data_IF_223537805243
#
_entry.id   IF_223537805243
#
_cell.length_a   1.000
_cell.length_b   1.000
_cell.length_c   1.000
_cell.angle_alpha   90.00
_cell.angle_beta   90.00
_cell.angle_gamma   90.00
#
_symmetry.space_group_name_H-M   'P 1'
#
loop_
_entity.id
_entity.type
_entity.pdbx_description
1 polymer ?
#
# COMPACT_ATOMS: atom_id res chain seq x y z
N UNK A 1 6.75 15.25 4.58
CA UNK A 1 6.56 13.73 4.46
C UNK A 1 5.68 13.64 3.97
N UNK A 2 6.32 13.12 2.27
CA UNK A 2 5.05 13.25 1.20
C UNK A 2 5.64 11.92 0.71
N UNK A 3 4.40 11.43 -0.07
CA UNK A 3 4.06 9.78 -0.75
C UNK A 3 4.77 10.27 -1.84
N UNK A 4 5.89 9.05 -1.80
CA UNK A 4 7.11 9.25 -3.50
C UNK A 4 6.47 7.98 -4.31
N UNK A 5 5.95 7.25 -3.68
CA UNK A 5 5.99 5.70 -4.57
C UNK A 5 5.01 5.09 -4.14
N UNK A 6 3.80 4.52 -4.82
CA UNK A 6 3.05 3.56 -4.33
C UNK A 6 2.62 2.45 -5.18
N UNK A 7 2.79 1.18 -5.08
CA UNK A 7 2.55 0.10 -5.16
C UNK A 7 1.34 -0.88 -4.90
N UNK A 8 0.55 -1.35 -5.43
CA UNK A 8 -1.16 -1.88 -5.12
C UNK A 8 -0.86 -3.55 -5.92
N UNK A 9 -1.63 -3.98 -5.13
CA UNK A 9 -1.58 -4.99 -5.41
C UNK A 9 -2.95 -5.92 -4.72
N UNK A 10 -3.85 -5.43 -6.17
CA UNK A 10 -5.77 -5.94 -5.90
C UNK A 10 -5.26 -7.17 -5.42
N UNK A 11 -6.52 -7.62 -4.63
CA UNK A 11 -6.93 -8.93 -4.35
C UNK A 11 -8.51 -8.98 -4.57
N UNK A 12 -8.63 -10.25 -4.81
CA UNK A 12 -10.23 -10.60 -5.32
C UNK A 12 -10.60 -11.54 -4.33
N UNK A 13 -11.31 -10.52 -2.98
CA UNK A 13 -11.64 -11.33 -1.50
C UNK A 13 -12.81 -10.32 -1.55
N UNK A 14 -14.07 -10.53 -0.84
CA UNK A 14 -14.61 -9.35 -0.18
C UNK A 14 -14.47 -8.60 0.80
N UNK A 15 -13.37 -9.21 2.03
CA UNK A 15 -12.66 -8.37 3.07
C UNK A 15 -11.87 -7.55 2.71
N UNK A 16 -11.08 -8.47 2.29
CA UNK A 16 -9.77 -7.65 1.62
C UNK A 16 -9.12 -7.54 0.11
N UNK A 17 -9.06 -5.80 -0.37
CA UNK A 17 -9.04 -5.42 -1.61
C UNK A 17 -7.64 -5.13 -2.08
N UNK A 18 -7.03 -4.69 -1.47
CA UNK A 18 -5.77 -4.96 -1.40
C UNK A 18 -4.26 -4.75 -0.74
N UNK A 19 -3.52 -5.00 -1.26
CA UNK A 19 -1.75 -4.88 -0.58
C UNK A 19 -1.44 -4.18 -1.17
N UNK A 20 -0.62 -2.90 -0.18
CA UNK A 20 -0.26 -1.77 -1.00
C UNK A 20 0.95 -1.79 0.18
N UNK A 21 1.98 -1.04 -0.87
CA UNK A 21 3.79 -0.05 0.01
C UNK A 21 3.47 1.00 -0.56
N UNK A 22 4.32 1.78 0.36
CA UNK A 22 4.37 3.29 0.03
C UNK A 22 5.57 3.63 0.35
N UNK A 23 6.12 4.51 -0.55
CA UNK A 23 7.38 5.19 -0.22
C UNK A 23 7.34 6.84 0.12
N UNK A 24 7.92 7.04 1.47
CA UNK A 24 7.92 8.36 1.66
C UNK A 24 8.99 8.99 1.75
N UNK A 25 9.21 10.16 1.07
CA UNK A 25 10.16 10.93 0.78
C UNK A 25 11.29 10.14 0.33
N UNK A 26 11.57 9.55 -0.90
CA UNK A 26 12.28 8.58 -1.23
C UNK A 26 13.00 7.61 -0.51
N UNK A 27 12.97 7.50 0.74
CA UNK A 27 13.65 7.08 2.09
C UNK A 27 13.50 6.38 2.93
N UNK A 28 12.21 5.96 3.04
CA UNK A 28 11.10 5.15 3.99
C UNK A 28 10.13 4.16 3.37
N UNK A 29 10.25 3.37 3.31
CA UNK A 29 9.39 1.98 2.66
C UNK A 29 7.94 1.80 3.86
N UNK A 30 7.25 1.58 3.86
CA UNK A 30 5.97 1.19 4.59
C UNK A 30 5.43 -0.13 3.23
N UNK A 31 5.26 -1.65 3.99
CA UNK A 31 5.08 -2.93 3.16
C UNK A 31 3.30 -3.22 4.30
N UNK A 32 3.17 -4.23 3.73
CA UNK A 32 1.83 -4.58 4.13
C UNK A 32 0.61 -3.63 4.39
N UNK A 33 0.91 -2.86 4.01
CA UNK A 33 -0.84 -1.73 4.22
C UNK A 33 -1.89 -2.92 3.61
N UNK A 34 -2.68 -2.85 4.33
CA UNK A 34 -4.14 -3.90 4.14
C UNK A 34 -5.24 -3.09 3.59
N UNK A 35 -5.88 -2.78 2.38
CA UNK A 35 -7.40 -2.09 2.69
C UNK A 35 -8.28 -3.18 2.97
N UNK A 36 -8.97 -2.70 3.99
CA UNK A 36 -10.18 -3.59 4.17
C UNK A 36 -11.50 -2.56 4.34
N UNK A 37 -12.24 -3.66 3.82
CA UNK A 37 -13.64 -2.50 3.73
C UNK A 37 -14.38 -3.25 5.06
#
# INVERSE_FOLDING_TARGET
MEITDVKVIPVDDEKLKAFVSIVFDQCFVVTDIKIIH
#
